data_IF_490376454561
#
_entry.id   IF_490376454561
#
_cell.length_a   1.000
_cell.length_b   1.000
_cell.length_c   1.000
_cell.angle_alpha   90.00
_cell.angle_beta   90.00
_cell.angle_gamma   90.00
#
_symmetry.space_group_name_H-M   'P 1'
#
loop_
_entity.id
_entity.type
_entity.pdbx_description
1 polymer ?
#
# COMPACT_ATOMS: atom_id res chain seq x y z
N UNK A 1 -31.08 -22.60 -26.29
CA UNK A 1 -30.68 -22.35 -24.61
C UNK A 1 -30.04 -21.15 -24.92
N UNK A 2 -30.93 -19.79 -24.27
CA UNK A 2 -30.53 -18.15 -24.38
C UNK A 2 -30.27 -17.79 -23.07
N UNK A 3 -29.42 -18.72 -22.15
CA UNK A 3 -29.60 -18.27 -21.15
C UNK A 3 -28.03 -17.56 -20.01
N UNK A 4 -27.09 -18.37 -20.64
CA UNK A 4 -25.41 -18.22 -19.89
C UNK A 4 -24.98 -16.94 -21.03
N UNK A 5 -25.33 -16.42 -21.81
CA UNK A 5 -24.55 -15.27 -22.24
C UNK A 5 -24.89 -14.13 -21.35
N UNK A 6 -26.17 -13.85 -21.10
CA UNK A 6 -26.89 -12.66 -20.56
C UNK A 6 -26.44 -12.79 -19.17
N UNK A 7 -25.92 -13.41 -18.52
CA UNK A 7 -25.34 -13.79 -16.95
C UNK A 7 -24.16 -13.07 -17.50
N UNK A 8 -23.30 -13.57 -17.79
CA UNK A 8 -21.43 -13.25 -18.01
C UNK A 8 -21.62 -11.99 -18.37
N UNK A 9 -22.41 -11.22 -19.20
CA UNK A 9 -22.20 -9.64 -19.57
C UNK A 9 -22.43 -8.77 -18.60
N UNK A 10 -23.84 -9.15 -17.51
CA UNK A 10 -23.82 -8.51 -16.42
C UNK A 10 -22.92 -8.63 -15.62
N UNK A 11 -22.33 -9.90 -14.79
CA UNK A 11 -21.56 -10.03 -13.67
C UNK A 11 -20.10 -9.20 -14.30
N UNK A 12 -19.75 -9.31 -15.64
CA UNK A 12 -18.48 -8.57 -16.17
C UNK A 12 -18.87 -6.94 -16.07
N UNK A 13 -19.72 -6.35 -16.26
CA UNK A 13 -20.41 -5.13 -15.41
C UNK A 13 -19.94 -4.55 -14.55
N UNK A 14 -21.06 -5.42 -13.53
CA UNK A 14 -20.86 -5.49 -12.43
C UNK A 14 -18.94 -5.56 -11.74
N UNK A 15 -18.42 -5.77 -12.15
CA UNK A 15 -17.26 -6.04 -11.88
C UNK A 15 -16.31 -5.41 -12.51
N UNK A 16 -16.62 -4.90 -13.31
CA UNK A 16 -15.96 -2.97 -13.99
C UNK A 16 -16.37 -2.29 -13.33
N UNK A 17 -17.78 -2.06 -12.45
CA UNK A 17 -18.03 -0.74 -12.11
C UNK A 17 -17.45 -0.69 -10.79
N UNK A 18 -17.31 -1.80 -10.00
CA UNK A 18 -16.65 -2.55 -8.74
C UNK A 18 -15.22 -2.08 -9.02
N UNK A 19 -14.46 -2.26 -10.05
CA UNK A 19 -13.16 -2.33 -9.95
C UNK A 19 -13.27 -0.28 -10.48
N UNK A 20 -13.76 0.09 -11.10
CA UNK A 20 -14.13 1.80 -11.56
C UNK A 20 -13.81 2.62 -10.36
N UNK A 21 -15.13 2.14 -9.21
CA UNK A 21 -14.91 2.53 -7.80
C UNK A 21 -13.93 2.46 -7.24
N UNK A 22 -12.96 1.87 -7.39
CA UNK A 22 -11.65 1.10 -6.16
C UNK A 22 -10.93 2.08 -7.00
N UNK A 23 -10.47 2.35 -7.91
CA UNK A 23 -9.44 3.04 -9.12
C UNK A 23 -9.96 4.18 -8.36
N UNK A 24 -11.22 5.11 -8.51
CA UNK A 24 -11.64 6.20 -8.16
C UNK A 24 -11.02 6.35 -6.45
N UNK A 25 -11.41 5.72 -5.76
CA UNK A 25 -11.36 5.02 -4.21
C UNK A 25 -9.60 5.50 -3.75
N UNK A 26 -8.96 4.56 -4.42
CA UNK A 26 -7.29 4.85 -4.52
C UNK A 26 -6.86 6.31 -4.80
N UNK A 27 -7.51 6.92 -5.76
CA UNK A 27 -7.12 8.04 -5.72
C UNK A 27 -7.73 9.24 -5.20
N UNK A 28 -8.80 9.35 -4.30
CA UNK A 28 -9.33 9.64 -3.26
C UNK A 28 -8.13 9.52 -1.93
N UNK A 29 -8.31 8.71 -1.70
CA UNK A 29 -6.78 7.80 -0.57
C UNK A 29 -6.05 8.35 -0.35
N UNK A 30 -5.37 8.52 -1.71
CA UNK A 30 -4.09 9.01 -2.28
C UNK A 30 -3.79 10.67 -2.64
N UNK A 31 -4.93 11.24 -2.24
CA UNK A 31 -4.89 12.62 -2.57
C UNK A 31 -3.87 13.77 -1.49
N UNK A 32 -2.92 14.37 -1.95
CA UNK A 32 -2.32 15.38 -1.27
C UNK A 32 -3.19 15.99 0.05
N UNK A 33 -4.42 16.21 -0.25
CA UNK A 33 -5.66 16.94 0.51
C UNK A 33 -6.09 15.93 1.72
N UNK A 34 -5.15 14.93 2.45
CA UNK A 34 -5.65 14.19 3.41
C UNK A 34 -6.85 14.40 3.81
N UNK A 35 -7.84 13.99 2.86
CA UNK A 35 -9.52 14.39 3.39
C UNK A 35 -9.78 12.96 3.32
N UNK A 36 -10.68 12.56 4.39
CA UNK A 36 -12.05 11.74 4.96
C UNK A 36 -12.92 11.35 3.20
N UNK A 37 -12.76 10.30 2.76
CA UNK A 37 -13.53 10.20 1.75
C UNK A 37 -14.85 10.12 1.63
N UNK A 38 -15.94 10.73 0.42
CA UNK A 38 -17.09 10.73 0.44
C UNK A 38 -17.38 9.63 -0.90
N UNK A 39 -18.40 8.90 -0.48
CA UNK A 39 -18.88 7.88 -1.02
C UNK A 39 -19.59 9.27 -2.75
N UNK A 40 -20.68 10.38 -2.19
CA UNK A 40 -20.25 11.30 -3.29
C UNK A 40 -19.44 11.49 -4.39
N UNK A 41 -18.22 11.38 -3.75
CA UNK A 41 -17.19 12.00 -4.84
C UNK A 41 -16.54 11.18 -5.40
N UNK A 42 -16.75 9.96 -4.87
CA UNK A 42 -15.93 8.53 -5.89
C UNK A 42 -17.21 8.44 -6.48
N UNK A 43 -18.38 8.04 -6.43
CA UNK A 43 -19.42 8.44 -7.63
C UNK A 43 -19.06 8.90 -8.51
N UNK A 44 -18.87 10.30 -8.30
CA UNK A 44 -18.55 11.54 -9.46
C UNK A 44 -17.08 10.80 -10.26
N UNK A 45 -16.57 10.64 -9.24
CA UNK A 45 -14.77 10.49 -10.26
C UNK A 45 -15.05 9.33 -10.89
N UNK A 46 -15.73 7.99 -10.73
CA UNK A 46 -15.79 6.94 -11.31
C UNK A 46 -17.46 7.22 -12.37
N UNK A 47 -18.00 8.07 -12.91
CA UNK A 47 -18.97 8.07 -13.35
C UNK A 47 -20.00 7.52 -12.93
N UNK A 48 -19.84 6.92 -12.20
CA UNK A 48 -21.17 5.98 -11.50
C UNK A 48 -22.31 6.71 -10.70
N UNK A 49 -23.31 6.47 -10.42
CA UNK A 49 -24.37 6.79 -9.15
C UNK A 49 -24.39 6.11 -8.11
N UNK A 50 -24.56 6.43 -7.10
CA UNK A 50 -24.86 5.75 -5.60
C UNK A 50 -25.42 4.44 -5.32
N UNK A 51 -26.53 4.62 -6.49
CA UNK A 51 -27.09 3.14 -6.43
C UNK A 51 -25.97 2.43 -7.14
N UNK A 52 -25.12 2.32 -7.81
CA UNK A 52 -24.00 1.44 -8.10
C UNK A 52 -22.87 1.07 -7.41
N UNK A 53 -22.55 2.31 -6.47
CA UNK A 53 -21.83 1.98 -5.07
C UNK A 53 -22.55 0.73 -3.94
N UNK A 54 -24.11 1.47 -3.66
CA UNK A 54 -24.56 0.37 -2.59
C UNK A 54 -24.82 -0.62 -3.56
N UNK A 55 -25.28 -0.98 -4.55
CA UNK A 55 -24.79 -2.62 -5.27
C UNK A 55 -23.51 -3.46 -4.90
N UNK A 56 -22.45 -2.51 -4.95
CA UNK A 56 -21.01 -3.02 -4.89
C UNK A 56 -20.35 -3.07 -3.28
N UNK A 57 -20.44 -2.33 -2.40
CA UNK A 57 -20.60 -1.95 -1.07
C UNK A 57 -21.83 -1.85 0.33
N UNK A 58 -21.22 -2.56 0.99
CA UNK A 58 -22.99 -2.09 2.31
C UNK A 58 -22.60 -0.75 2.88
N UNK A 59 -21.45 -0.56 2.70
CA UNK A 59 -21.47 1.16 3.53
C UNK A 59 -20.53 1.90 2.57
N UNK A 60 -20.12 3.04 3.50
CA UNK A 60 -18.65 3.94 3.20
C UNK A 60 -17.60 3.09 3.77
N UNK A 61 -17.51 2.45 4.86
CA UNK A 61 -16.52 2.14 5.61
C UNK A 61 -15.53 0.44 4.99
N UNK A 62 -17.06 -0.06 4.56
CA UNK A 62 -16.68 -0.92 3.52
C UNK A 62 -15.82 -0.93 2.62
N UNK A 63 -16.19 -0.38 1.67
CA UNK A 63 -15.82 0.99 0.46
C UNK A 63 -14.19 0.94 0.96
N UNK A 64 -14.04 1.54 1.89
CA UNK A 64 -12.58 2.14 2.01
C UNK A 64 -11.57 1.15 3.03
N UNK A 65 -12.32 0.69 3.56
CA UNK A 65 -11.49 -1.24 3.77
C UNK A 65 -11.14 -1.71 2.51
N UNK A 66 -12.42 -1.89 1.45
CA UNK A 66 -11.97 -2.58 0.18
C UNK A 66 -10.89 -2.29 -0.65
N UNK A 67 -10.80 -0.42 -0.74
CA UNK A 67 -10.23 0.47 -1.24
C UNK A 67 -8.72 -0.03 -1.06
N UNK A 68 -8.37 -0.01 0.22
CA UNK A 68 -7.39 0.31 1.00
C UNK A 68 -6.46 -1.60 0.82
N UNK A 69 -7.31 -1.98 0.86
CA UNK A 69 -6.97 -4.10 0.65
C UNK A 69 -6.60 -3.80 -0.67
N UNK A 70 -7.40 -3.46 -2.11
CA UNK A 70 -7.30 -3.45 -3.11
C UNK A 70 -5.76 -3.08 -4.01
N UNK A 71 -5.43 -1.31 -3.58
CA UNK A 71 -4.05 -0.64 -3.11
C UNK A 71 -3.05 -1.77 -2.73
N UNK A 72 -2.75 -2.33 -1.61
CA UNK A 72 -2.00 -2.80 -1.35
C UNK A 72 -1.72 -4.17 -1.86
N UNK A 73 -2.63 -4.90 -2.34
CA UNK A 73 -2.78 -6.03 -3.10
C UNK A 73 -2.31 -5.71 -4.60
N UNK A 74 -2.55 -4.97 -5.13
CA UNK A 74 -1.24 -4.31 -5.80
C UNK A 74 -0.02 -4.12 -5.82
N UNK A 75 0.17 -3.13 -4.43
CA UNK A 75 1.77 -3.26 -4.10
C UNK A 75 2.55 -4.38 -3.50
N UNK A 76 1.85 -5.19 -3.04
CA UNK A 76 2.32 -6.67 -2.71
C UNK A 76 2.86 -7.32 -3.81
N UNK A 77 2.31 -7.55 -5.14
CA UNK A 77 1.88 -8.20 -6.19
C UNK A 77 3.60 -7.37 -6.99
N UNK A 78 4.05 -6.47 -7.00
CA UNK A 78 4.83 -5.57 -7.58
C UNK A 78 5.90 -5.69 -6.88
N UNK A 79 6.01 -5.70 -5.34
CA UNK A 79 7.18 -6.28 -4.70
C UNK A 79 7.30 -7.62 -4.68
N UNK A 80 6.38 -8.65 -5.27
CA UNK A 80 7.09 -10.02 -5.22
C UNK A 80 7.55 -10.57 -6.17
N UNK A 81 7.09 -9.72 -7.81
CA UNK A 81 8.00 -9.71 -8.75
C UNK A 81 9.06 -9.15 -8.98
N UNK A 82 9.39 -8.18 -7.77
CA UNK A 82 10.75 -7.72 -7.86
C UNK A 82 11.50 -8.17 -7.04
N UNK A 83 11.11 -9.12 -5.86
CA UNK A 83 12.05 -10.19 -4.95
C UNK A 83 11.97 -11.29 -5.18
N UNK A 84 11.38 -12.12 -6.71
CA UNK A 84 11.82 -12.97 -7.38
C UNK A 84 12.81 -13.26 -7.41
N UNK A 85 13.29 -12.18 -7.95
CA UNK A 85 14.87 -12.38 -8.84
C UNK A 85 16.28 -12.69 -7.56
N UNK A 86 15.92 -12.25 -5.97
CA UNK A 86 17.46 -12.26 -5.67
C UNK A 86 17.44 -13.27 -4.74
N UNK A 87 18.74 -13.64 -4.83
CA UNK A 87 19.56 -14.58 -3.88
C UNK A 87 19.07 -13.82 -2.28
N UNK A 88 19.54 -14.22 -1.49
CA UNK A 88 19.57 -13.72 0.25
C UNK A 88 21.10 -13.07 0.44
N UNK A 89 21.33 -11.99 0.12
CA UNK A 89 22.46 -11.61 0.48
C UNK A 89 21.92 -9.90 0.45
N UNK A 90 23.13 -8.67 1.11
CA UNK A 90 23.13 -7.79 0.87
C UNK A 90 23.07 -7.17 -0.20
N UNK A 91 22.94 -7.65 -1.82
CA UNK A 91 22.85 -6.61 -2.56
C UNK A 91 21.05 -6.83 -3.04
N UNK A 92 20.68 -8.11 -2.95
CA UNK A 92 19.09 -8.45 -2.65
C UNK A 92 18.37 -7.45 -1.83
N UNK A 93 18.78 -7.36 -0.40
CA UNK A 93 18.65 -6.20 0.28
C UNK A 93 18.26 -5.07 -0.30
N UNK A 94 19.61 -4.58 -0.61
CA UNK A 94 19.54 -3.08 -1.14
C UNK A 94 18.16 -3.61 -2.00
N UNK A 95 18.35 -4.26 -3.27
CA UNK A 95 17.80 -4.12 -4.74
C UNK A 95 16.00 -3.94 -3.74
N UNK A 96 15.54 -4.96 -3.10
CA UNK A 96 13.90 -5.27 -2.43
C UNK A 96 13.93 -3.66 -1.25
N UNK A 97 14.95 -3.15 -1.04
CA UNK A 97 14.67 -1.46 -0.64
C UNK A 97 14.53 -0.38 -1.42
N UNK A 98 14.93 -0.54 -2.93
CA UNK A 98 14.89 0.61 -3.86
C UNK A 98 13.77 -0.29 -4.76
N UNK A 99 13.30 -0.92 -4.42
CA UNK A 99 12.17 -1.44 -5.36
C UNK A 99 10.70 -0.79 -5.04
N UNK A 100 10.57 -1.36 -3.64
CA UNK A 100 9.87 -1.00 -2.85
C UNK A 100 9.90 0.68 -2.58
N UNK A 101 10.84 1.41 -2.16
CA UNK A 101 10.36 3.11 -2.78
C UNK A 101 10.35 3.56 -3.70
N UNK A 102 11.07 2.87 -4.88
CA UNK A 102 10.30 3.00 -6.56
C UNK A 102 8.78 3.07 -6.56
N UNK A 103 8.52 1.73 -6.15
CA UNK A 103 6.85 1.07 -5.97
C UNK A 103 5.93 2.78 -5.34
N UNK A 104 6.41 3.48 -4.42
CA UNK A 104 5.78 4.10 -3.74
C UNK A 104 5.78 5.52 -4.17
N UNK A 105 7.42 5.46 -4.96
CA UNK A 105 7.26 7.42 -5.30
C UNK A 105 7.22 7.34 -7.01
N UNK A 106 6.90 6.11 -7.51
CA UNK A 106 6.36 6.33 -9.18
C UNK A 106 5.09 6.25 -9.06
N UNK A 107 4.34 6.06 -8.23
CA UNK A 107 2.93 6.41 -8.20
C UNK A 107 2.90 6.96 -6.76
N UNK A 108 2.74 8.35 -6.41
CA UNK A 108 2.54 9.16 -5.03
C UNK A 108 1.47 8.40 -4.54
N UNK A 109 0.34 8.37 -5.12
CA UNK A 109 -1.05 7.82 -4.83
C UNK A 109 -0.97 6.44 -4.21
N UNK A 110 -0.38 5.90 -4.56
CA UNK A 110 -0.60 4.46 -4.28
C UNK A 110 0.32 4.66 -2.68
N UNK A 111 1.67 5.45 -2.56
CA UNK A 111 2.25 5.44 -1.25
C UNK A 111 1.48 6.69 -0.32
N UNK A 112 0.88 7.60 -0.73
CA UNK A 112 -0.11 8.10 0.24
C UNK A 112 -1.20 7.12 0.76
N UNK A 113 -2.02 6.33 -0.26
CA UNK A 113 -3.04 5.66 0.17
C UNK A 113 -2.71 4.53 1.18
N UNK A 114 -1.58 3.75 1.29
CA UNK A 114 -1.17 2.83 1.81
C UNK A 114 -0.27 3.28 3.30
N UNK A 115 0.54 4.38 3.30
CA UNK A 115 0.74 5.20 4.31
C UNK A 115 0.13 6.05 5.23
N UNK A 116 -0.31 7.00 4.48
CA UNK A 116 -1.05 8.30 4.88
C UNK A 116 -2.09 8.35 5.30
N UNK A 117 -2.87 7.03 4.46
CA UNK A 117 -4.84 7.16 4.62
C UNK A 117 -4.93 6.24 6.14
N UNK A 118 -4.18 5.60 6.49
CA UNK A 118 -4.72 4.99 8.00
C UNK A 118 -4.16 6.08 8.90
N UNK A 119 -3.69 7.32 8.81
CA UNK A 119 -3.56 8.54 10.08
C UNK A 119 -4.33 9.03 10.19
N UNK A 120 -5.51 9.68 9.06
CA UNK A 120 -6.47 10.06 8.84
C UNK A 120 -7.95 9.53 8.75
N UNK A 121 -7.80 8.26 8.00
CA UNK A 121 -9.17 7.84 7.83
C UNK A 121 -9.37 6.56 8.80
N UNK A 122 -9.99 6.88 10.06
CA UNK A 122 -10.74 6.08 11.19
C UNK A 122 -10.89 4.36 10.70
N UNK A 123 -11.22 4.03 9.75
CA UNK A 123 -11.47 2.86 9.04
C UNK A 123 -10.73 2.43 9.25
N UNK A 124 -9.69 2.88 8.64
CA UNK A 124 -8.23 2.02 8.12
C UNK A 124 -7.10 1.91 9.30
N UNK A 125 -7.43 2.92 10.58
CA UNK A 125 -5.93 2.37 11.70
C UNK A 125 -5.96 1.03 11.87
N UNK A 126 -6.51 0.11 12.28
CA UNK A 126 -6.09 -1.05 12.48
C UNK A 126 -5.62 -1.98 11.35
N UNK A 127 -5.92 -2.05 10.06
CA UNK A 127 -5.51 -2.40 9.28
C UNK A 127 -3.67 -1.74 8.76
N UNK A 128 -3.96 -0.10 8.92
CA UNK A 128 -2.58 0.05 8.58
C UNK A 128 -1.61 -0.70 9.69
N UNK A 129 -2.02 -0.46 10.84
CA UNK A 129 -1.26 -1.36 12.19
C UNK A 129 -1.18 -2.60 11.38
N UNK A 130 -1.98 -4.10 11.24
CA UNK A 130 -2.05 -5.21 10.90
C UNK A 130 -0.66 -5.38 9.67
N UNK A 131 -0.97 -4.30 9.06
CA UNK A 131 -0.12 -3.91 7.79
C UNK A 131 1.71 -3.98 8.09
N UNK A 132 1.82 -3.03 8.82
CA UNK A 132 2.87 -2.76 9.21
C UNK A 132 3.45 -3.73 10.35
N UNK A 133 3.15 -4.68 10.79
CA UNK A 133 3.12 -5.87 11.66
C UNK A 133 3.49 -7.25 10.24
N UNK A 134 2.47 -7.20 9.42
CA UNK A 134 2.82 -8.36 8.18
C UNK A 134 3.91 -7.59 7.71
N UNK A 135 4.96 -6.81 7.56
CA UNK A 135 5.85 -6.06 6.99
C UNK A 135 6.93 -6.25 8.11
N UNK A 136 6.75 -6.36 9.06
CA UNK A 136 7.50 -6.76 10.23
C UNK A 136 8.25 -8.29 10.62
N UNK A 137 7.33 -9.32 10.35
CA UNK A 137 7.35 -10.07 10.14
C UNK A 137 7.76 -10.62 8.63
N UNK A 138 7.95 -9.82 7.78
CA UNK A 138 8.39 -10.43 6.23
C UNK A 138 9.92 -10.09 6.58
N UNK A 139 10.23 -8.86 7.26
CA UNK A 139 12.01 -8.16 7.29
C UNK A 139 12.42 -9.32 7.98
N UNK A 140 11.99 -9.54 9.72
CA UNK A 140 12.09 -10.68 10.00
C UNK A 140 12.71 -11.92 9.73
N UNK A 141 11.86 -12.51 8.10
CA UNK A 141 12.27 -13.80 8.11
C UNK A 141 13.34 -13.83 6.70
N UNK A 142 13.80 -12.51 6.72
CA UNK A 142 15.08 -12.30 5.90
C UNK A 142 16.15 -11.48 6.33
N UNK A 143 16.15 -11.67 7.64
CA UNK A 143 17.00 -11.56 8.44
C UNK A 143 17.76 -13.15 9.08
N UNK A 144 19.34 -13.27 9.03
CA UNK A 144 20.43 -13.88 9.69
C UNK A 144 19.51 -14.95 10.76
N UNK A 145 19.43 -15.85 11.03
CA UNK A 145 19.18 -16.91 12.33
C UNK A 145 20.28 -16.66 12.86
N UNK A 146 21.48 -15.76 12.21
CA UNK A 146 22.64 -15.78 13.56
C UNK A 146 22.73 -14.82 15.13
N UNK A 147 21.42 -13.94 14.62
CA UNK A 147 21.31 -12.93 15.54
C UNK A 147 20.26 -13.12 16.56
N UNK A 148 20.58 -12.82 18.22
CA UNK A 148 19.93 -12.84 19.57
C UNK A 148 18.32 -12.98 18.86
N UNK A 149 17.77 -13.66 18.89
CA UNK A 149 16.02 -13.46 18.58
C UNK A 149 14.98 -12.38 19.04
N UNK A 150 15.16 -11.76 20.34
CA UNK A 150 15.10 -10.41 21.36
C UNK A 150 15.63 -9.42 20.15
N UNK A 151 16.74 -9.25 19.47
CA UNK A 151 17.40 -7.70 19.05
C UNK A 151 17.14 -8.19 17.35
N UNK A 152 17.15 -9.25 16.91
CA UNK A 152 16.74 -9.29 15.28
C UNK A 152 15.09 -8.55 15.36
N UNK A 153 14.22 -8.69 16.96
CA UNK A 153 12.75 -8.09 16.04
C UNK A 153 12.57 -7.00 16.66
N UNK A 154 13.37 -6.19 17.51
CA UNK A 154 13.33 -5.26 17.77
C UNK A 154 14.21 -4.37 16.67
N UNK A 155 15.55 -5.28 15.77
CA UNK A 155 15.73 -4.32 14.42
C UNK A 155 14.78 -4.89 13.30
N UNK A 156 13.73 -5.72 13.05
CA UNK A 156 12.87 -5.82 12.30
C UNK A 156 11.67 -4.36 12.53
N UNK A 157 11.62 -4.42 13.83
CA UNK A 157 10.60 -3.32 14.30
C UNK A 157 11.22 -2.18 13.80
N UNK A 158 12.14 -1.60 13.96
CA UNK A 158 13.22 -0.32 14.09
C UNK A 158 12.82 0.01 12.47
N UNK A 159 13.56 -1.17 11.74
CA UNK A 159 13.58 -0.94 10.16
C UNK A 159 12.52 -0.75 9.62
N UNK A 160 11.15 -1.14 9.79
CA UNK A 160 9.73 -0.88 9.21
C UNK A 160 9.53 0.47 9.73
N UNK A 161 9.91 0.87 10.89
CA UNK A 161 9.27 2.00 11.38
C UNK A 161 9.88 3.14 10.95
N UNK A 162 11.52 2.89 11.04
CA UNK A 162 12.14 3.98 10.03
C UNK A 162 11.35 4.15 8.60
N UNK A 163 11.78 3.04 8.17
CA UNK A 163 11.42 3.37 6.78
C UNK A 163 9.79 4.32 6.28
N UNK A 164 9.15 3.59 7.28
CA UNK A 164 7.31 4.36 7.07
C UNK A 164 7.52 5.91 7.32
N UNK A 165 8.31 6.12 8.39
CA UNK A 165 8.47 7.29 8.76
C UNK A 165 9.27 8.42 7.64
N UNK A 166 10.26 7.89 6.91
CA UNK A 166 10.94 8.21 6.51
C UNK A 166 9.72 8.69 5.12
N UNK A 167 9.17 7.75 4.22
CA UNK A 167 8.62 7.56 3.42
C UNK A 167 6.80 8.49 3.66
N UNK A 168 6.80 8.65 5.21
CA UNK A 168 5.73 9.68 5.30
C UNK A 168 5.87 10.72 4.98
N UNK A 169 6.86 11.20 5.47
CA UNK A 169 7.88 12.66 5.78
C UNK A 169 8.14 12.96 4.30
N UNK A 170 8.48 12.08 3.42
CA UNK A 170 8.50 12.59 2.06
C UNK A 170 7.46 12.55 1.09
N UNK A 171 6.28 11.82 1.22
CA UNK A 171 5.56 11.65 0.89
C UNK A 171 4.21 12.93 1.31
N UNK A 172 4.72 13.49 2.62
CA UNK A 172 3.71 14.35 2.76
C UNK A 172 4.69 16.02 2.40
N UNK A 173 5.31 16.12 1.69
CA UNK A 173 6.44 17.19 1.62
C UNK A 173 7.11 17.87 3.09
N UNK A 174 7.14 16.91 4.21
CA UNK A 174 8.22 17.15 5.18
C UNK A 174 9.32 17.19 5.31
N UNK A 175 10.20 16.72 4.50
CA UNK A 175 11.86 16.08 4.03
C UNK A 175 11.44 16.60 2.30
N UNK A 176 12.43 17.86 2.09
CA UNK A 176 12.37 18.17 0.83
C UNK A 176 13.91 17.63 0.49
N UNK A 177 14.47 16.68 -0.48
CA UNK A 177 15.77 16.37 -1.07
C UNK A 177 15.28 15.38 -2.28
N UNK A 178 16.36 15.47 -3.09
CA UNK A 178 15.91 14.63 -4.42
C UNK A 178 15.45 12.68 -4.25
N UNK A 179 14.92 12.11 -5.05
CA UNK A 179 14.74 11.04 -4.97
C UNK A 179 15.86 9.92 -4.73
N UNK A 180 17.16 10.46 -5.28
CA UNK A 180 18.46 9.44 -5.24
C UNK A 180 18.91 9.52 -3.75
N UNK A 181 18.95 10.90 -3.18
CA UNK A 181 19.43 10.99 -1.70
C UNK A 181 19.04 10.32 -0.80
N UNK A 182 17.06 10.14 -0.94
CA UNK A 182 16.33 9.85 -0.11
C UNK A 182 16.40 8.40 -0.16
N UNK A 183 16.14 7.80 -1.66
CA UNK A 183 16.32 6.26 -1.71
C UNK A 183 17.89 5.56 -0.75
N UNK A 184 18.93 6.77 -1.14
CA UNK A 184 20.34 6.26 -0.38
C UNK A 184 20.10 6.14 1.25
N UNK A 185 19.30 7.43 1.92
CA UNK A 185 19.04 7.29 2.91
C UNK A 185 18.05 6.16 3.47
N UNK A 186 17.33 5.79 3.00
CA UNK A 186 16.56 4.64 2.98
C UNK A 186 17.08 3.17 3.05
N UNK A 187 17.92 3.00 2.36
CA UNK A 187 18.62 1.46 2.11
C UNK A 187 20.10 1.87 3.34
N UNK A 188 20.87 3.49 3.72
CA UNK A 188 21.64 3.09 5.02
C UNK A 188 20.58 3.11 5.93
N UNK A 189 19.34 3.39 6.11
CA UNK A 189 18.81 3.26 7.28
C UNK A 189 18.62 1.52 7.70
N UNK A 190 18.34 0.63 6.89
CA UNK A 190 17.94 -0.15 6.87
C UNK A 190 19.18 -1.48 7.47
N UNK A 191 19.98 -0.91 6.26
CA UNK A 191 21.65 -1.52 6.73
C UNK A 191 22.53 -1.25 8.01
N UNK A 192 22.00 -0.07 8.78
CA UNK A 192 22.53 0.27 9.95
C UNK A 192 21.91 -0.46 11.18
N UNK A 193 20.33 -0.73 10.63
CA UNK A 193 19.59 -1.28 12.20
C UNK A 193 19.42 -2.70 11.53
N UNK A 194 20.38 -3.40 10.65
CA UNK A 194 20.03 -4.93 10.50
C UNK A 194 22.10 -5.22 10.90
N UNK A 195 22.31 -4.66 11.50
CA UNK A 195 23.10 -5.18 11.43
C UNK A 195 23.48 -5.48 13.16
#
# INVERSE_FOLDING_TARGET
MPGRWAGTALAERRTARREALLDAGVTALGSPEARPLTVRAVCRAAGLTERYFYESFDDREAFVRATYDHVAARAELRLADAAGQAHADAAAARHAVEAFVDLLLDDPTIGRALLLAPTYEPALSSRGTARALGFVALVRSRMSESTDAPHSDLAAVGIVGALSGLLMAYLSGTVDVDRQEFTRACVDVVFRLGR
#
